data_IF_872898989199
#
_entry.id   IF_872898989199
#
_cell.length_a   1.000
_cell.length_b   1.000
_cell.length_c   1.000
_cell.angle_alpha   90.00
_cell.angle_beta   90.00
_cell.angle_gamma   90.00
#
_symmetry.space_group_name_H-M   'P 1'
#
loop_
_entity.id
_entity.type
_entity.pdbx_description
1 polymer ?
#
# COMPACT_ATOMS: atom_id res chain seq x y z
N UNK A 1 -7.87 -14.35 4.68
CA UNK A 1 -9.26 -14.55 3.98
C UNK A 1 -9.56 -12.77 3.15
N UNK A 2 -9.56 -12.34 1.97
CA UNK A 2 -9.49 -10.93 1.44
C UNK A 2 -11.00 -11.03 1.24
N UNK A 3 -12.10 -10.02 0.91
CA UNK A 3 -12.62 -9.59 -0.27
C UNK A 3 -12.38 -8.39 -0.38
N UNK A 4 -12.93 -7.74 -1.55
CA UNK A 4 -13.17 -6.49 -1.64
C UNK A 4 -12.43 -5.98 -3.27
N UNK A 5 -12.71 -5.02 -4.06
CA UNK A 5 -11.93 -4.50 -5.24
C UNK A 5 -11.10 -3.25 -5.09
N UNK A 6 -10.83 -2.97 -3.84
CA UNK A 6 -10.02 -1.75 -4.09
C UNK A 6 -8.40 -2.03 -4.40
N UNK A 7 -7.93 -3.32 -4.82
CA UNK A 7 -6.72 -4.02 -4.78
C UNK A 7 -6.73 -4.32 -6.17
N UNK A 8 -7.55 -4.87 -6.47
CA UNK A 8 -8.09 -4.95 -8.50
C UNK A 8 -6.85 -4.46 -9.10
N UNK A 9 -6.32 -4.50 -10.29
CA UNK A 9 -6.41 -6.16 -10.64
C UNK A 9 -5.25 -6.74 -9.66
N UNK A 10 -4.56 -6.26 -9.01
CA UNK A 10 -3.06 -7.00 -8.33
C UNK A 10 -3.70 -8.57 -7.39
N UNK A 11 -5.28 -7.92 -6.34
CA UNK A 11 -5.85 -9.08 -6.03
C UNK A 11 -6.92 -9.37 -6.46
N UNK A 12 -7.56 -10.22 -6.89
CA UNK A 12 -8.95 -10.71 -7.14
C UNK A 12 -9.67 -10.06 -6.16
N UNK A 13 -11.06 -9.33 -6.56
CA UNK A 13 -11.80 -9.29 -5.99
C UNK A 13 -12.78 -10.87 -5.25
N UNK A 14 -12.84 -11.82 -5.50
CA UNK A 14 -13.15 -12.74 -5.23
C UNK A 14 -12.22 -13.17 -3.53
N UNK A 15 -12.85 -14.16 -2.94
CA UNK A 15 -11.79 -14.49 -1.75
C UNK A 15 -10.65 -15.76 -2.37
N UNK A 16 -9.93 -15.10 -1.83
CA UNK A 16 -8.39 -15.71 -2.00
C UNK A 16 -7.67 -15.62 -1.15
N UNK A 17 -6.53 -16.88 -0.60
CA UNK A 17 -5.33 -16.76 0.17
C UNK A 17 -4.08 -16.01 0.32
N UNK A 18 -3.83 -15.95 1.10
CA UNK A 18 -2.20 -14.72 0.99
C UNK A 18 -2.06 -15.48 2.07
N UNK A 19 -0.52 -15.43 1.98
CA UNK A 19 0.53 -15.91 2.70
C UNK A 19 1.01 -14.35 3.00
N UNK A 20 1.06 -14.43 4.71
CA UNK A 20 1.03 -12.95 5.14
C UNK A 20 2.20 -13.16 6.20
N UNK A 21 3.36 -12.10 6.41
CA UNK A 21 4.61 -11.88 6.88
C UNK A 21 3.83 -10.78 7.88
N UNK A 22 3.82 -11.20 9.15
CA UNK A 22 3.75 -11.10 10.71
C UNK A 22 4.80 -10.89 11.17
N UNK A 23 5.76 -11.60 10.95
CA UNK A 23 7.03 -11.69 11.93
C UNK A 23 7.93 -10.35 11.77
N UNK A 24 7.46 -10.03 10.19
CA UNK A 24 9.03 -9.04 10.11
C UNK A 24 8.34 -8.14 10.80
N UNK A 25 7.11 -7.43 10.47
CA UNK A 25 6.40 -6.51 11.31
C UNK A 25 6.75 -6.44 13.43
N UNK A 26 6.13 -6.80 13.58
CA UNK A 26 5.79 -7.45 15.03
C UNK A 26 7.64 -7.29 15.41
N UNK A 27 8.83 -8.09 14.80
CA UNK A 27 9.85 -8.44 15.55
C UNK A 27 10.85 -7.45 14.82
N UNK A 28 10.96 -7.03 13.69
CA UNK A 28 11.82 -6.44 13.20
C UNK A 28 11.27 -4.36 12.83
N UNK A 29 10.02 -4.62 13.06
CA UNK A 29 9.67 -3.36 13.05
C UNK A 29 9.21 -2.34 11.88
N UNK A 30 9.34 -1.41 11.64
CA UNK A 30 8.59 -0.80 10.38
C UNK A 30 10.11 -0.47 9.64
N UNK A 31 11.10 -0.77 10.08
CA UNK A 31 12.48 -0.97 8.99
C UNK A 31 12.21 -1.78 7.46
N UNK A 32 11.33 -2.60 7.92
CA UNK A 32 11.28 -3.91 7.02
C UNK A 32 10.06 -3.30 5.58
N UNK A 33 9.55 -2.05 6.00
CA UNK A 33 8.34 -1.85 4.85
C UNK A 33 9.43 -1.59 3.93
N UNK A 34 8.79 -1.40 2.89
CA UNK A 34 9.51 -1.22 1.67
C UNK A 34 8.22 -0.52 0.84
N UNK A 35 8.25 0.75 -0.20
CA UNK A 35 7.40 0.99 -1.66
C UNK A 35 7.26 0.05 -2.13
N UNK A 36 5.89 0.08 -2.10
CA UNK A 36 5.33 -0.66 -3.35
C UNK A 36 4.63 -2.37 -2.38
N UNK A 37 5.58 -2.51 -1.20
CA UNK A 37 4.50 -3.56 -0.39
C UNK A 37 3.15 -3.44 -0.37
N UNK A 38 2.56 -4.55 -0.39
CA UNK A 38 1.09 -4.73 -0.09
C UNK A 38 0.85 -4.96 1.21
N UNK A 39 0.21 -4.15 2.03
CA UNK A 39 0.03 -4.28 3.77
C UNK A 39 -1.29 -4.44 3.73
N UNK A 40 -1.36 -5.08 4.89
CA UNK A 40 -2.96 -5.26 5.78
C UNK A 40 -2.83 -4.17 6.86
N UNK A 41 -3.68 -3.28 7.01
CA UNK A 41 -3.71 -1.94 8.15
C UNK A 41 -5.22 -2.32 8.43
N UNK A 42 -5.52 -1.92 9.74
CA UNK A 42 -6.39 -1.27 10.41
C UNK A 42 -7.27 -0.16 10.15
N UNK A 43 -8.42 -0.35 9.56
CA UNK A 43 -9.02 1.46 9.14
C UNK A 43 -9.02 2.11 10.16
N UNK A 44 -8.80 3.49 9.82
CA UNK A 44 -8.31 4.08 10.66
C UNK A 44 -9.69 4.39 11.11
N UNK A 45 -10.96 5.05 10.41
CA UNK A 45 -12.34 5.26 10.28
C UNK A 45 -13.05 4.26 11.66
N UNK A 46 -12.67 2.94 11.22
CA UNK A 46 -13.72 2.14 11.95
C UNK A 46 -13.19 1.10 12.77
N UNK A 47 -13.08 0.60 14.05
CA UNK A 47 -12.71 -0.05 14.85
C UNK A 47 -12.47 -1.45 14.41
N UNK A 48 -11.74 -2.50 13.98
CA UNK A 48 -11.66 -3.39 13.79
C UNK A 48 -11.69 -4.29 12.24
N UNK A 49 -12.22 -3.15 11.49
CA UNK A 49 -11.67 -3.04 10.02
C UNK A 49 -10.34 -3.45 9.36
N UNK A 50 -10.05 -4.80 8.95
CA UNK A 50 -8.78 -4.47 8.09
C UNK A 50 -8.75 -4.33 6.98
N UNK A 51 -8.35 -3.75 6.29
CA UNK A 51 -7.95 -3.15 4.74
C UNK A 51 -6.19 -3.58 3.93
N UNK A 52 -6.67 -4.15 2.82
CA UNK A 52 -5.28 -4.12 1.96
C UNK A 52 -5.45 -3.17 1.27
N UNK A 53 -4.30 -2.43 1.25
CA UNK A 53 -3.06 -1.17 0.33
C UNK A 53 -1.94 -1.87 0.22
N UNK A 54 -1.18 -0.91 -0.56
CA UNK A 54 -0.71 -0.63 -1.37
C UNK A 54 1.07 0.54 -0.41
N UNK A 55 1.40 0.10 -0.06
CA UNK A 55 2.50 1.60 0.60
C UNK A 55 3.16 2.36 -0.79
N UNK A 56 2.76 3.38 -1.04
CA UNK A 56 3.12 4.40 -1.97
C UNK A 56 4.07 5.45 -1.18
N UNK A 57 4.38 5.87 -0.32
CA UNK A 57 5.57 6.23 0.18
C UNK A 57 5.50 5.90 1.90
N UNK A 58 6.55 6.23 2.39
CA UNK A 58 7.36 5.79 3.60
C UNK A 58 7.73 7.31 3.85
N UNK A 59 7.95 7.45 5.63
CA UNK A 59 8.41 8.15 6.45
C UNK A 59 9.49 9.23 5.87
N UNK A 60 9.06 10.27 5.56
CA UNK A 60 10.17 11.86 4.90
C UNK A 60 9.56 11.73 3.44
N UNK A 61 9.19 11.07 2.81
CA UNK A 61 8.58 11.23 1.30
C UNK A 61 8.16 12.17 0.89
N UNK A 62 7.66 13.15 -0.48
CA UNK A 62 6.95 13.66 -0.77
C UNK A 62 6.21 13.04 -2.22
N UNK A 63 5.01 12.71 -1.41
CA UNK A 63 4.19 11.92 -2.52
C UNK A 63 3.12 12.78 -3.35
N UNK A 64 2.92 12.52 -4.47
CA UNK A 64 1.77 13.74 -5.19
C UNK A 64 0.19 12.97 -4.53
N UNK A 65 -0.11 13.43 -4.35
CA UNK A 65 -1.65 13.48 -3.62
C UNK A 65 -2.59 11.83 -4.51
N UNK A 66 -3.06 12.86 -5.88
CA UNK A 66 -3.05 12.11 -6.81
C UNK A 66 -3.47 12.14 -7.82
N UNK A 67 -2.17 11.16 -8.67
CA UNK A 67 -1.45 11.63 -9.98
C UNK A 67 -2.51 12.37 -11.35
N UNK A 68 -4.24 11.55 -10.75
CA UNK A 68 -5.03 11.89 -11.95
C UNK A 68 -5.68 13.42 -11.29
N UNK A 69 -5.38 14.10 -10.29
CA UNK A 69 -6.12 15.28 -9.79
C UNK A 69 -4.78 15.99 -9.39
N UNK A 70 -3.71 16.16 -10.49
CA UNK A 70 -2.28 17.25 -9.46
C UNK A 70 -2.65 18.26 -9.22
N UNK A 71 -3.64 19.07 -9.11
CA UNK A 71 -4.08 19.98 -8.01
C UNK A 71 -4.62 19.95 -6.61
N UNK A 72 -4.67 19.20 -6.35
CA UNK A 72 -4.40 18.35 -5.17
C UNK A 72 -3.02 18.31 -4.81
N UNK A 73 -2.01 18.90 -5.40
CA UNK A 73 -0.67 19.06 -4.75
C UNK A 73 0.19 17.47 -4.25
N UNK A 74 0.95 17.72 -3.35
CA UNK A 74 2.09 17.25 -2.76
C UNK A 74 2.18 17.19 -1.58
N UNK A 75 2.00 15.62 -0.47
CA UNK A 75 2.12 15.87 0.72
C UNK A 75 3.37 15.21 1.23
N UNK A 76 4.25 15.64 2.12
CA UNK A 76 5.54 15.02 2.96
C UNK A 76 4.55 14.35 3.90
N UNK A 77 5.19 12.81 3.94
CA UNK A 77 4.46 11.87 4.50
C UNK A 77 5.49 11.83 6.22
N UNK A 78 4.56 11.97 7.41
CA UNK A 78 5.36 12.56 8.26
C UNK A 78 6.06 11.08 8.98
N UNK A 79 7.14 11.36 9.79
CA UNK A 79 7.81 10.58 10.44
C UNK A 79 6.52 9.65 11.25
N UNK A 80 6.71 8.22 11.15
CA UNK A 80 5.87 7.25 11.91
C UNK A 80 4.57 6.83 11.40
N UNK A 81 4.67 7.31 10.37
CA UNK A 81 3.91 7.65 9.20
C UNK A 81 3.82 6.72 7.68
N UNK A 82 2.70 6.01 7.27
CA UNK A 82 2.95 5.82 5.27
C UNK A 82 1.69 6.32 4.39
N UNK A 83 1.81 6.67 3.57
CA UNK A 83 1.20 6.85 2.33
C UNK A 83 0.42 5.74 1.96
N UNK A 84 -0.61 4.97 2.07
CA UNK A 84 -1.20 3.99 1.11
C UNK A 84 -2.09 4.54 0.52
N UNK A 85 -2.30 3.30 -1.20
CA UNK A 85 -3.11 3.61 -1.78
C UNK A 85 -3.76 1.77 -2.82
N UNK A 86 -4.72 2.19 -2.21
CA UNK A 86 -5.15 1.12 -3.46
C UNK A 86 -5.38 0.82 -5.01
N UNK A 87 -4.62 -0.39 -5.80
CA UNK A 87 -4.67 0.27 -6.97
C UNK A 87 -5.99 0.26 -8.01
N UNK A 88 -7.07 -0.37 -7.29
CA UNK A 88 -8.47 -0.11 -7.71
C UNK A 88 -8.54 1.31 -7.46
N UNK A 89 -8.02 3.02 -8.08
CA UNK A 89 -7.93 4.24 -7.82
C UNK A 89 -9.96 4.23 -7.24
N UNK A 90 -10.41 4.14 -8.64
CA UNK A 90 -12.08 4.32 -7.91
C UNK A 90 -12.80 3.75 -7.77
N UNK A 91 -12.11 2.79 -6.44
CA UNK A 91 -13.14 1.41 -5.59
C UNK A 91 -12.36 1.68 -4.41
N UNK A 92 -11.33 2.77 -4.06
CA UNK A 92 -10.15 2.60 -2.50
C UNK A 92 -10.62 4.04 -2.22
N UNK A 93 -11.22 3.78 -1.20
CA UNK A 93 -10.91 4.42 0.24
C UNK A 93 -9.30 4.76 0.67
N UNK A 94 -8.80 5.24 0.59
CA UNK A 94 -7.30 5.32 1.22
C UNK A 94 -6.88 6.40 1.30
N UNK A 95 -5.70 6.78 1.95
CA UNK A 95 -4.62 8.22 2.16
C UNK A 95 -5.18 9.19 1.07
N UNK A 96 -5.29 8.84 0.25
CA UNK A 96 -5.89 10.20 -0.50
C UNK A 96 -7.48 10.67 0.15
N UNK A 97 -7.88 10.18 0.66
CA UNK A 97 -9.06 10.32 1.19
C UNK A 97 -8.87 11.22 2.80
N UNK A 98 -8.33 10.32 3.39
CA UNK A 98 -8.04 10.29 4.81
C UNK A 98 -6.43 10.59 5.93
N UNK A 99 -5.44 10.95 4.39
CA UNK A 99 -4.47 11.42 4.72
C UNK A 99 -3.32 10.28 5.11
N UNK A 100 -2.26 10.45 5.67
CA UNK A 100 -1.38 9.83 6.03
C UNK A 100 -1.42 8.66 7.01
N UNK A 101 -1.27 7.11 7.36
CA UNK A 101 -1.33 5.95 8.37
C UNK A 101 -0.42 5.94 9.17
N UNK A 102 -0.84 5.68 10.26
CA UNK A 102 0.61 5.25 10.88
C UNK A 102 0.70 4.35 11.04
N UNK A 103 2.38 4.19 10.85
CA UNK A 103 2.88 2.72 10.95
C UNK A 103 1.83 1.63 12.02
N UNK A 104 1.97 2.24 13.37
CA UNK A 104 1.33 1.49 13.97
C UNK A 104 0.08 0.42 13.97
N UNK A 105 -0.92 1.18 12.88
CA UNK A 105 -1.97 0.34 12.38
C UNK A 105 -1.18 -0.91 11.28
N UNK A 106 -0.25 -1.10 10.56
CA UNK A 106 -0.40 -2.05 9.91
C UNK A 106 -0.11 -3.19 10.97
N UNK A 107 -0.69 -4.47 10.17
CA UNK A 107 -1.18 -5.54 10.75
C UNK A 107 0.41 -6.74 9.91
N UNK A 108 0.15 -6.69 9.05
CA UNK A 108 0.90 -7.88 8.15
C UNK A 108 1.31 -6.72 6.36
N UNK A 109 2.27 -8.00 6.07
CA UNK A 109 2.85 -7.36 5.10
C UNK A 109 2.44 -8.61 4.11
N UNK A 110 1.84 -8.66 2.58
CA UNK A 110 1.47 -9.79 1.96
C UNK A 110 2.50 -10.14 0.92
N UNK A 111 2.78 -11.08 1.10
CA UNK A 111 3.91 -11.69 -0.01
C UNK A 111 3.52 -12.26 -0.91
N UNK A 112 2.79 -13.56 -0.91
CA UNK A 112 1.73 -13.62 -1.99
C UNK A 112 0.61 -14.59 -1.88
N UNK A 113 -0.21 -14.70 -3.18
CA UNK A 113 -1.48 -15.23 -3.49
C UNK A 113 -1.22 -16.98 -3.37
N UNK A 114 -1.78 -17.37 -2.65
CA UNK A 114 -1.23 -18.91 -2.52
C UNK A 114 -2.31 -19.75 -3.24
N UNK A 115 -3.54 -19.29 -3.91
CA UNK A 115 -5.01 -20.27 -3.44
C UNK A 115 -5.70 -19.40 -4.67
N UNK A 116 -6.33 -20.11 -5.68
CA UNK A 116 -6.79 -19.62 -6.91
C UNK A 116 -5.65 -19.32 -8.10
N UNK A 117 -4.04 -19.57 -8.20
CA UNK A 117 -3.07 -19.31 -8.86
C UNK A 117 -1.84 -18.51 -8.05
N UNK A 118 -0.83 -19.03 -8.18
CA UNK A 118 0.14 -18.50 -7.43
C UNK A 118 0.54 -17.51 -7.82
N UNK A 119 0.90 -16.90 -6.88
CA UNK A 119 1.72 -15.36 -7.31
C UNK A 119 2.09 -14.58 -6.05
N UNK A 120 3.36 -14.17 -6.49
CA UNK A 120 4.46 -13.64 -5.73
C UNK A 120 4.33 -12.02 -5.63
N UNK A 121 4.06 -11.37 -4.66
CA UNK A 121 4.04 -9.59 -5.17
C UNK A 121 5.42 -9.41 -5.10
N UNK A 122 5.71 -8.58 -6.38
CA UNK A 122 6.91 -8.05 -6.12
C UNK A 122 6.59 -6.87 -5.72
N UNK A 123 7.54 -5.86 -6.04
CA UNK A 123 7.24 -4.49 -5.67
C UNK A 123 7.33 -3.71 -7.01
N UNK A 124 6.13 -3.22 -7.49
CA UNK A 124 6.11 -2.70 -8.56
C UNK A 124 6.58 -1.06 -8.88
N UNK A 125 7.09 -0.55 -7.25
CA UNK A 125 6.88 0.63 -7.06
C UNK A 125 8.27 1.31 -7.40
N UNK A 126 9.06 2.41 -8.32
CA UNK A 126 10.20 3.25 -8.70
C UNK A 126 10.38 4.22 -8.48
N UNK A 127 11.43 4.78 -7.36
CA UNK A 127 10.86 6.26 -7.58
C UNK A 127 11.63 6.56 -8.33
N UNK A 128 10.62 8.23 -8.41
CA UNK A 128 11.06 8.92 -9.75
C UNK A 128 12.04 9.46 -10.22
N UNK A 129 13.15 10.01 -9.15
CA UNK A 129 14.47 10.00 -9.28
C UNK A 129 15.40 8.77 -10.38
N UNK A 130 14.61 7.63 -10.29
CA UNK A 130 15.28 6.58 -11.00
C UNK A 130 14.69 6.62 -12.39
N UNK A 131 13.43 7.40 -12.62
CA UNK A 131 12.46 7.41 -13.66
C UNK A 131 12.64 8.47 -14.73
N UNK A 132 12.80 8.64 -15.70
CA UNK A 132 12.97 9.64 -17.22
C UNK A 132 11.60 10.16 -16.61
N UNK A 133 11.37 11.82 -17.44
CA UNK A 133 10.28 12.42 -17.24
C UNK A 133 9.18 11.46 -18.35
N UNK A 134 9.51 10.61 -18.69
CA UNK A 134 8.40 9.40 -19.73
C UNK A 134 7.82 7.96 -19.09
N UNK A 135 8.32 8.41 -17.83
CA UNK A 135 8.35 6.71 -16.91
C UNK A 135 8.72 5.89 -17.07
N UNK A 136 9.82 5.91 -17.80
CA UNK A 136 10.82 4.83 -18.00
C UNK A 136 12.07 4.73 -17.09
N UNK A 137 12.49 3.47 -16.35
CA UNK A 137 13.77 3.33 -15.56
C UNK A 137 15.02 3.85 -16.17
N UNK A 138 15.93 4.47 -15.76
CA UNK A 138 17.34 4.88 -16.25
C UNK A 138 18.09 3.85 -15.65
#
# INVERSE_FOLDING_TARGET
MSSGASMYPTMPIQHAWYLEDRFSIRFLGASTLRRGDIVVALKPTERRAYVAKRIVGLPGDTVCVDPAQPERGHVLVPKGHVWLAGDNRDNSTDSRDYGPVPIALIHSRIIAQVWKGFKIFRNPVSPVNEVDSRGRPR
#
